data_IF_216214876680
#
_entry.id   IF_216214876680
#
_cell.length_a   1.000
_cell.length_b   1.000
_cell.length_c   1.000
_cell.angle_alpha   90.00
_cell.angle_beta   90.00
_cell.angle_gamma   90.00
#
_symmetry.space_group_name_H-M   'P 1'
#
loop_
_entity.id
_entity.type
_entity.pdbx_description
1 polymer ?
#
# COMPACT_ATOMS: atom_id res chain seq x y z
N UNK A 1 27.32 17.50 14.76
CA UNK A 1 26.00 17.12 13.90
C UNK A 1 26.42 15.88 13.23
N UNK A 2 25.99 14.69 12.80
CA UNK A 2 25.75 14.12 11.75
C UNK A 2 24.74 13.58 11.50
N UNK A 3 24.27 13.26 10.34
CA UNK A 3 22.74 12.90 9.94
C UNK A 3 22.57 11.49 9.12
N UNK A 4 22.26 10.58 9.46
CA UNK A 4 22.65 9.02 8.81
C UNK A 4 20.75 8.66 8.22
N UNK A 5 20.69 8.29 7.13
CA UNK A 5 19.39 7.53 6.41
C UNK A 5 19.52 5.92 6.96
N UNK A 6 18.53 5.69 6.95
CA UNK A 6 18.50 4.19 6.80
C UNK A 6 16.85 4.17 6.17
N UNK A 7 16.79 2.98 5.86
CA UNK A 7 15.33 2.36 5.29
C UNK A 7 14.14 2.46 6.00
N UNK A 8 13.00 2.92 5.68
CA UNK A 8 11.16 2.97 6.83
C UNK A 8 10.25 1.67 6.00
N UNK A 9 11.06 1.05 4.95
CA UNK A 9 9.68 0.29 4.69
C UNK A 9 8.66 0.09 4.30
N UNK A 10 8.41 1.97 4.31
CA UNK A 10 7.02 2.21 3.17
C UNK A 10 6.66 2.33 1.80
N UNK A 11 7.40 2.65 1.38
CA UNK A 11 7.60 2.70 0.14
C UNK A 11 9.27 2.27 -0.58
N UNK A 12 9.16 2.12 -1.61
CA UNK A 12 10.76 2.42 -1.94
C UNK A 12 11.23 3.63 -2.37
N UNK A 13 12.34 3.80 -1.28
CA UNK A 13 13.37 4.71 -1.39
C UNK A 13 13.16 5.86 -0.27
N UNK A 14 11.70 5.17 0.84
CA UNK A 14 11.49 5.89 2.12
C UNK A 14 12.77 5.43 3.11
N UNK A 15 12.71 6.47 3.88
CA UNK A 15 14.49 6.67 4.41
C UNK A 15 13.52 7.34 5.86
N UNK A 16 14.27 6.58 7.06
CA UNK A 16 14.37 7.59 8.54
C UNK A 16 15.79 8.17 8.18
N UNK A 17 15.45 9.28 9.32
CA UNK A 17 16.69 9.91 9.51
C UNK A 17 17.20 10.25 11.12
N UNK A 18 18.40 9.50 11.13
CA UNK A 18 18.65 9.64 12.26
C UNK A 18 19.64 11.10 12.47
N UNK A 19 19.69 11.67 13.61
CA UNK A 19 20.58 12.84 13.91
C UNK A 19 20.87 12.60 14.98
N UNK A 20 22.50 12.82 15.14
CA UNK A 20 23.52 12.51 16.37
C UNK A 20 24.41 13.23 16.57
N UNK A 21 23.94 14.10 18.04
CA UNK A 21 24.60 15.72 18.38
C UNK A 21 25.39 15.36 19.44
N UNK A 22 26.25 15.26 19.82
CA UNK A 22 27.19 14.88 21.46
C UNK A 22 26.75 14.01 21.94
N UNK A 23 26.33 13.73 22.96
CA UNK A 23 25.83 12.39 23.45
C UNK A 23 24.30 11.78 23.06
N UNK A 24 23.69 12.57 22.38
CA UNK A 24 22.30 12.29 22.11
C UNK A 24 22.08 11.34 20.80
N UNK A 25 21.02 10.74 20.41
CA UNK A 25 20.30 10.30 19.31
C UNK A 25 18.81 10.68 19.13
N UNK A 26 18.81 11.28 18.12
CA UNK A 26 17.20 11.08 17.83
C UNK A 26 16.88 10.39 16.10
N UNK A 27 15.69 9.49 16.27
CA UNK A 27 15.60 9.06 15.17
C UNK A 27 14.04 9.74 14.70
N UNK A 28 14.41 10.26 12.93
CA UNK A 28 12.89 10.18 12.82
C UNK A 28 12.38 9.28 11.65
N UNK A 29 11.66 8.30 12.01
CA UNK A 29 11.04 7.48 11.56
C UNK A 29 10.32 7.97 9.91
N UNK A 30 10.17 8.72 9.84
CA UNK A 30 8.74 8.98 8.67
C UNK A 30 7.82 7.88 8.74
N UNK A 31 6.74 7.86 7.85
CA UNK A 31 6.01 6.41 7.29
C UNK A 31 6.49 5.89 7.42
N UNK A 32 6.00 4.45 8.06
CA UNK A 32 7.03 3.24 7.94
C UNK A 32 6.34 2.02 8.16
N UNK A 33 7.25 0.83 7.76
CA UNK A 33 6.09 -0.38 8.00
C UNK A 33 7.77 -1.27 8.70
N UNK A 34 6.93 -2.07 10.13
CA UNK A 34 7.98 -3.33 10.51
C UNK A 34 7.82 -4.56 9.31
N UNK A 35 7.08 -4.72 9.29
CA UNK A 35 6.74 -6.43 8.05
C UNK A 35 7.18 -5.80 6.63
N UNK A 36 7.81 -6.98 6.59
CA UNK A 36 8.70 -6.96 4.80
C UNK A 36 8.07 -6.90 4.56
N UNK A 37 7.97 -5.86 3.52
CA UNK A 37 7.46 -5.55 1.36
C UNK A 37 8.91 -5.88 0.63
N UNK A 38 8.53 -7.03 0.02
CA UNK A 38 9.80 -7.11 -1.22
C UNK A 38 9.55 -6.61 -2.28
N UNK A 39 8.83 -5.25 -2.10
CA UNK A 39 8.75 -4.19 -3.28
C UNK A 39 9.31 -2.89 -2.61
N UNK A 40 10.08 -2.77 -1.59
CA UNK A 40 10.57 -2.13 -0.75
C UNK A 40 11.93 -2.33 -0.31
N UNK A 41 13.27 -1.76 0.29
CA UNK A 41 13.74 -2.08 1.00
C UNK A 41 13.38 -2.37 2.69
N UNK A 42 13.89 -3.33 3.80
CA UNK A 42 13.34 -3.81 4.97
C UNK A 42 13.59 -2.70 5.81
N UNK A 43 12.63 -2.55 6.52
CA UNK A 43 12.82 -1.50 8.00
C UNK A 43 13.95 -1.74 8.68
N UNK A 44 14.83 -0.99 9.32
CA UNK A 44 16.30 -1.28 9.79
C UNK A 44 15.93 -0.24 11.97
N UNK A 45 15.70 -0.92 12.55
CA UNK A 45 15.10 -0.47 13.81
C UNK A 45 17.13 -0.12 13.90
N UNK A 46 16.81 0.85 14.91
CA UNK A 46 17.99 2.09 15.21
C UNK A 46 17.32 2.65 16.58
N UNK A 47 18.79 1.55 17.73
CA UNK A 47 18.73 2.47 19.09
C UNK A 47 18.42 3.64 19.15
N UNK A 48 17.91 4.68 20.12
CA UNK A 48 17.85 6.33 19.98
C UNK A 48 17.57 6.59 21.59
N UNK A 49 17.48 7.68 21.79
CA UNK A 49 17.09 8.61 23.04
C UNK A 49 15.77 9.48 22.61
N UNK A 50 15.86 10.30 21.72
CA UNK A 50 14.31 10.44 21.50
C UNK A 50 13.96 9.71 20.06
N UNK A 51 12.48 8.93 20.07
CA UNK A 51 11.93 8.56 19.26
C UNK A 51 10.86 9.34 18.16
N UNK A 52 10.96 9.67 17.36
CA UNK A 52 9.45 10.70 16.62
C UNK A 52 9.32 9.84 15.74
N UNK A 53 8.52 9.80 15.58
CA UNK A 53 7.37 8.45 14.63
C UNK A 53 5.80 9.25 14.32
N UNK A 54 5.27 8.13 13.28
CA UNK A 54 4.63 8.73 12.87
C UNK A 54 3.11 7.86 13.80
N UNK A 55 1.78 8.37 13.80
CA UNK A 55 1.10 7.36 14.55
C UNK A 55 -0.48 7.29 13.92
N UNK A 56 -0.55 7.39 12.34
CA UNK A 56 -1.76 7.38 11.16
C UNK A 56 -2.47 6.19 12.02
N UNK A 57 -2.28 4.93 12.33
CA UNK A 57 -2.87 4.01 12.68
C UNK A 57 -2.64 3.70 14.14
N UNK A 58 -2.29 4.43 15.10
CA UNK A 58 -1.92 4.44 16.50
C UNK A 58 -3.65 4.48 17.41
N UNK A 59 -4.05 3.46 16.80
CA UNK A 59 -5.05 2.95 17.86
C UNK A 59 -5.34 1.64 17.80
N UNK A 60 -5.78 0.90 18.96
CA UNK A 60 -5.71 -0.67 19.04
C UNK A 60 -6.98 -1.38 18.21
N UNK A 61 -7.71 -0.78 17.40
CA UNK A 61 -8.61 -1.14 16.69
C UNK A 61 -7.70 -1.44 15.48
N UNK A 62 -6.80 -0.84 14.81
CA UNK A 62 -6.15 -0.91 13.35
C UNK A 62 -4.45 -1.83 14.12
N UNK A 63 -5.35 -3.60 13.37
CA UNK A 63 -4.15 -4.08 13.59
C UNK A 63 -4.32 -4.79 12.39
N UNK A 64 -3.41 -5.30 11.50
CA UNK A 64 -3.75 -5.83 9.80
C UNK A 64 -3.40 -7.23 9.87
N UNK A 65 -4.11 -7.77 9.41
CA UNK A 65 -4.81 -9.24 8.91
C UNK A 65 -3.00 -9.47 8.11
N UNK A 66 -2.65 -10.69 8.09
CA UNK A 66 -1.58 -11.75 7.33
C UNK A 66 -2.05 -10.83 5.87
N UNK A 67 -0.67 -10.31 4.74
CA UNK A 67 -1.41 -9.73 3.74
C UNK A 67 -1.23 -10.95 2.61
N UNK A 68 -1.06 -12.03 2.38
CA UNK A 68 -1.62 -13.07 1.57
C UNK A 68 -3.06 -13.61 1.80
N UNK A 69 -3.57 -13.15 2.93
CA UNK A 69 -4.98 -13.45 2.56
C UNK A 69 -5.69 -12.22 2.31
N UNK A 70 -5.45 -11.15 2.04
CA UNK A 70 -5.89 -9.95 1.66
C UNK A 70 -5.46 -9.87 -0.28
N UNK A 71 -4.15 -10.62 -0.20
CA UNK A 71 -4.44 -11.03 -1.96
C UNK A 71 -4.93 -12.25 -2.20
N UNK A 72 -5.05 -13.03 -1.60
CA UNK A 72 -6.50 -14.35 -1.56
C UNK A 72 -7.51 -13.87 -1.83
N UNK A 73 -8.03 -12.92 -1.01
CA UNK A 73 -9.48 -12.30 -1.46
C UNK A 73 -9.78 -11.35 -2.53
N UNK A 74 -8.84 -10.55 -2.86
CA UNK A 74 -8.46 -9.55 -3.74
C UNK A 74 -8.45 -11.08 -5.20
N UNK A 75 -7.23 -12.07 -5.22
CA UNK A 75 -7.77 -12.76 -6.59
C UNK A 75 -8.75 -13.49 -6.51
N UNK A 76 -9.73 -14.70 -5.58
CA UNK A 76 -10.74 -14.62 -5.84
C UNK A 76 -11.85 -13.91 -6.21
N UNK A 77 -11.81 -12.54 -6.09
CA UNK A 77 -12.73 -11.31 -6.70
C UNK A 77 -12.28 -11.52 -7.77
N UNK A 78 -11.03 -11.47 -8.07
CA UNK A 78 -11.26 -11.21 -9.51
C UNK A 78 -11.30 -12.63 -10.74
N UNK A 79 -11.42 -13.35 -10.22
CA UNK A 79 -11.61 -14.39 -10.67
C UNK A 79 -13.45 -15.05 -11.00
N UNK A 80 -14.00 -14.37 -9.34
CA UNK A 80 -15.49 -13.73 -10.09
C UNK A 80 -15.99 -13.26 -10.69
N UNK A 81 -14.84 -12.03 -11.36
CA UNK A 81 -15.37 -11.23 -11.96
C UNK A 81 -14.98 -11.68 -13.78
N UNK A 82 -14.20 -12.65 -13.39
CA UNK A 82 -14.09 -13.70 -15.03
C UNK A 82 -15.25 -13.82 -15.34
N UNK A 83 -15.39 -15.11 -14.51
CA UNK A 83 -16.75 -15.56 -14.39
C UNK A 83 -18.07 -15.03 -15.31
N UNK A 84 -18.18 -13.87 -14.66
CA UNK A 84 -19.70 -12.93 -14.63
C UNK A 84 -19.08 -12.10 -15.88
N UNK A 85 -17.78 -11.83 -16.60
CA UNK A 85 -17.71 -11.06 -17.83
C UNK A 85 -17.58 -9.51 -17.17
N UNK A 86 -17.44 -9.48 -15.91
CA UNK A 86 -16.74 -8.21 -15.07
C UNK A 86 -15.77 -7.74 -15.40
N UNK A 87 -15.04 -6.34 -15.13
CA UNK A 87 -13.87 -6.10 -14.98
C UNK A 87 -14.06 -6.11 -13.43
N UNK A 88 -12.37 -5.57 -12.68
CA UNK A 88 -12.29 -5.53 -11.16
C UNK A 88 -11.89 -4.32 -11.28
N UNK A 89 -12.26 -3.23 -10.65
CA UNK A 89 -11.29 -1.72 -10.60
C UNK A 89 -10.67 -1.82 -8.91
N UNK A 90 -10.07 -1.60 -8.75
CA UNK A 90 -9.26 -1.23 -7.21
C UNK A 90 -8.81 0.31 -7.44
N UNK A 91 -9.24 0.75 -6.59
CA UNK A 91 -9.07 2.02 -5.85
C UNK A 91 -7.86 2.28 -4.92
N UNK A 92 -6.59 2.71 -5.09
CA UNK A 92 -5.19 2.23 -4.14
C UNK A 92 -4.35 3.16 -4.82
N UNK A 93 -3.94 3.80 -3.61
CA UNK A 93 -2.43 5.08 -4.21
C UNK A 93 -1.35 5.04 -5.25
N UNK A 94 -1.55 6.12 -5.93
CA UNK A 94 -0.39 5.47 -7.24
C UNK A 94 1.11 5.00 -6.79
N UNK A 95 1.40 5.27 -5.69
CA UNK A 95 2.52 5.28 -5.09
C UNK A 95 2.96 4.64 -3.84
N UNK A 96 3.31 3.19 -3.59
CA UNK A 96 3.43 2.62 -2.76
C UNK A 96 2.39 1.33 -2.64
N UNK A 97 1.40 1.53 -2.67
CA UNK A 97 0.06 0.20 -2.60
C UNK A 97 -0.31 -0.27 -4.00
N UNK A 98 -0.37 0.73 -5.18
CA UNK A 98 -0.65 -0.57 -6.10
C UNK A 98 0.74 -1.40 -6.45
N UNK A 99 2.07 -0.73 -6.34
CA UNK A 99 3.13 -0.95 -6.75
C UNK A 99 3.27 -2.47 -5.49
N UNK A 100 2.85 -2.61 -4.88
CA UNK A 100 2.58 -3.93 -3.30
C UNK A 100 1.58 -4.62 -4.10
N UNK A 101 0.53 -4.35 -4.49
CA UNK A 101 -0.28 -4.90 -5.07
C UNK A 101 -0.26 -6.04 -6.11
N UNK A 102 1.01 -5.33 -7.45
CA UNK A 102 0.94 -5.53 -8.55
C UNK A 102 2.31 -6.83 -8.10
N UNK A 103 2.94 -6.91 -7.24
CA UNK A 103 4.59 -7.38 -6.60
C UNK A 103 3.68 -8.31 -5.67
N UNK A 104 2.81 -8.41 -4.88
CA UNK A 104 2.25 -9.42 -4.13
C UNK A 104 1.42 -10.29 -4.88
N UNK A 105 0.66 -9.63 -6.43
CA UNK A 105 0.10 -10.71 -6.67
C UNK A 105 0.54 -11.53 -7.85
N UNK A 106 2.10 -11.44 -8.34
CA UNK A 106 2.98 -12.23 -9.04
C UNK A 106 3.62 -13.10 -8.35
N UNK A 107 4.09 -13.00 -7.04
CA UNK A 107 4.71 -13.13 -6.16
C UNK A 107 3.92 -14.64 -5.46
N UNK A 108 2.29 -14.21 -4.86
CA UNK A 108 1.97 -15.71 -4.57
C UNK A 108 1.65 -16.34 -5.30
N UNK A 109 0.93 -15.99 -6.45
CA UNK A 109 0.00 -16.78 -7.36
C UNK A 109 0.79 -16.79 -8.99
N UNK A 110 1.40 -16.29 -9.22
CA UNK A 110 2.20 -16.33 -10.87
C UNK A 110 1.48 -15.87 -11.49
N UNK A 111 1.82 -15.25 -12.62
CA UNK A 111 0.93 -14.35 -13.85
C UNK A 111 0.41 -15.34 -14.67
N UNK A 112 0.62 -16.79 -14.93
CA UNK A 112 -0.01 -17.65 -15.63
C UNK A 112 -1.23 -18.23 -14.90
N UNK A 113 -1.50 -17.96 -13.56
CA UNK A 113 -2.67 -17.95 -12.54
C UNK A 113 -3.86 -16.94 -13.11
N UNK A 114 -3.16 -16.18 -13.74
CA UNK A 114 -4.25 -14.27 -13.77
C UNK A 114 -5.30 -14.86 -14.43
N UNK A 115 -6.62 -14.43 -14.12
CA UNK A 115 -7.81 -14.29 -14.51
C UNK A 115 -8.01 -13.62 -15.61
N UNK A 116 -6.94 -12.29 -16.33
CA UNK A 116 -7.13 -11.54 -17.46
C UNK A 116 -6.08 -10.77 -17.10
N UNK A 117 -6.00 -10.11 -18.36
CA UNK A 117 -5.11 -9.02 -18.33
C UNK A 117 -5.13 -7.51 -17.13
N UNK A 118 -4.08 -7.28 -16.75
CA UNK A 118 -3.58 -5.67 -15.56
C UNK A 118 -4.00 -4.35 -16.47
N UNK A 119 -3.95 -3.48 -16.21
CA UNK A 119 -4.47 -1.67 -16.36
C UNK A 119 -4.08 -1.51 -15.17
N UNK A 120 -3.39 -0.48 -15.59
CA UNK A 120 -3.15 0.45 -14.73
C UNK A 120 -3.08 2.21 -14.89
N UNK A 121 -3.94 3.03 -14.36
CA UNK A 121 -3.51 4.36 -14.53
C UNK A 121 -2.44 4.61 -14.58
N UNK A 122 -2.32 5.83 -15.85
CA UNK A 122 -0.96 6.45 -16.18
C UNK A 122 0.21 6.97 -14.99
N UNK A 123 -0.07 7.41 -13.94
CA UNK A 123 0.52 7.50 -13.11
C UNK A 123 1.08 6.31 -12.25
N UNK A 124 0.58 5.44 -12.14
CA UNK A 124 0.87 4.12 -11.43
C UNK A 124 1.89 3.44 -12.72
N UNK A 125 1.49 3.46 -13.85
CA UNK A 125 2.73 3.35 -15.14
C UNK A 125 4.08 3.88 -14.52
N UNK A 126 4.14 5.36 -14.34
CA UNK A 126 4.99 6.29 -14.15
C UNK A 126 6.21 5.46 -13.28
N UNK A 127 5.70 5.09 -12.00
CA UNK A 127 5.87 4.82 -10.75
C UNK A 127 6.63 3.08 -10.60
N UNK A 128 5.85 2.66 -11.34
CA UNK A 128 6.09 1.06 -11.77
C UNK A 128 7.10 1.03 -12.80
N UNK A 129 7.63 2.37 -14.00
CA UNK A 129 9.23 2.44 -14.31
C UNK A 129 9.75 2.75 -13.15
N UNK A 130 10.13 3.34 -12.34
CA UNK A 130 10.71 3.33 -11.60
C UNK A 130 11.28 2.59 -10.54
N UNK A 131 10.36 2.08 -9.83
CA UNK A 131 10.80 0.43 -9.47
C UNK A 131 10.90 -0.56 -10.42
N UNK A 132 10.75 -0.48 -11.69
CA UNK A 132 11.28 -1.96 -12.21
C UNK A 132 12.71 -1.60 -12.63
N UNK A 133 12.97 0.20 -12.82
CA UNK A 133 14.55 0.70 -12.76
C UNK A 133 15.27 0.00 -11.35
N UNK A 134 14.96 -0.33 -10.18
CA UNK A 134 15.87 -0.34 -9.16
C UNK A 134 15.18 -1.87 -8.77
N UNK A 135 15.06 -2.58 -10.09
CA UNK A 135 14.58 -4.26 -9.66
C UNK A 135 13.53 -4.95 -9.56
N UNK A 136 12.34 -4.15 -9.11
CA UNK A 136 11.39 -4.69 -8.87
C UNK A 136 10.48 -5.22 -9.69
N UNK A 137 10.16 -6.55 -9.78
CA UNK A 137 9.28 -7.08 -11.23
C UNK A 137 7.50 -7.32 -11.04
N UNK A 138 7.08 -6.65 -12.15
CA UNK A 138 5.54 -6.83 -11.34
C UNK A 138 4.85 -7.47 -13.07
N UNK A 139 3.86 -7.87 -12.85
CA UNK A 139 3.20 -8.89 -14.16
C UNK A 139 3.26 -7.36 -15.27
N UNK A 140 3.03 -8.60 -16.25
CA UNK A 140 2.77 -7.70 -17.38
C UNK A 140 1.55 -6.68 -17.31
N UNK A 141 1.74 -5.62 -17.24
CA UNK A 141 0.31 -4.70 -17.62
C UNK A 141 0.53 -3.48 -19.03
N UNK A 142 -0.79 -3.01 -18.48
CA UNK A 142 -1.29 -1.97 -19.99
C UNK A 142 -1.58 -0.75 -19.37
N UNK A 143 -1.26 0.55 -19.80
CA UNK A 143 -1.96 2.15 -19.37
C UNK A 143 -3.46 1.93 -19.38
N UNK A 144 -4.13 1.90 -18.53
CA UNK A 144 -5.38 2.02 -18.66
C UNK A 144 -6.06 3.41 -20.00
N UNK A 145 -6.79 3.44 -20.35
CA UNK A 145 -7.51 4.39 -21.39
C UNK A 145 -8.95 4.89 -21.35
N UNK A 146 -9.36 5.94 -20.79
CA UNK A 146 -11.29 5.91 -20.57
C UNK A 146 -11.52 5.62 -21.72
N UNK A 147 -11.01 5.79 -23.25
CA UNK A 147 -11.44 5.72 -24.23
C UNK A 147 -11.50 4.02 -24.78
N UNK A 148 -10.61 3.56 -24.33
CA UNK A 148 -11.13 2.16 -24.92
C UNK A 148 -11.49 1.55 -24.22
N UNK A 149 -12.52 0.75 -24.73
CA UNK A 149 -13.27 -0.58 -24.27
C UNK A 149 -12.13 -1.21 -23.77
N UNK A 150 -12.61 -1.96 -22.27
CA UNK A 150 -11.77 -2.72 -21.33
C UNK A 150 -12.86 -3.90 -21.62
N UNK A 151 -12.59 -4.97 -21.89
CA UNK A 151 -13.03 -6.35 -22.30
C UNK A 151 -13.11 -6.57 -20.69
N UNK A 152 -14.56 -7.59 -20.16
CA UNK A 152 -14.53 -7.82 -19.00
C UNK A 152 -13.64 -9.23 -18.73
N UNK A 153 -13.24 -9.62 -17.72
CA UNK A 153 -12.00 -9.54 -16.21
C UNK A 153 -10.64 -8.96 -16.16
N UNK A 154 -10.64 -7.79 -16.65
CA UNK A 154 -9.30 -7.09 -16.59
C UNK A 154 -9.29 -6.63 -15.16
N UNK A 155 -8.08 -7.05 -14.71
CA UNK A 155 -7.78 -6.53 -13.34
C UNK A 155 -7.33 -4.75 -13.40
N UNK A 156 -7.68 -3.81 -12.90
CA UNK A 156 -7.99 -2.49 -13.26
C UNK A 156 -7.08 -1.28 -12.26
N UNK A 157 -6.11 -0.72 -12.00
CA UNK A 157 -5.63 -0.22 -10.67
C UNK A 157 -5.36 1.47 -11.28
N UNK A 158 -6.42 2.18 -10.08
CA UNK A 158 -6.67 3.41 -10.38
C UNK A 158 -6.45 4.21 -8.80
N UNK A 159 -5.88 5.24 -8.89
CA UNK A 159 -6.07 6.36 -7.75
C UNK A 159 -7.20 6.61 -7.34
N UNK A 160 -7.47 6.99 -5.98
CA UNK A 160 -8.53 7.24 -5.11
C UNK A 160 -9.40 8.55 -5.96
N UNK A 161 -8.41 9.46 -6.74
CA UNK A 161 -8.88 10.71 -6.88
C UNK A 161 -9.81 10.88 -8.05
N UNK A 162 -9.68 9.36 -9.03
CA UNK A 162 -10.23 9.57 -10.48
C UNK A 162 -11.60 8.82 -9.86
N UNK A 163 -11.66 8.29 -8.77
CA UNK A 163 -13.10 7.47 -8.74
C UNK A 163 -14.46 8.60 -8.73
N UNK A 164 -15.76 8.07 -9.17
CA UNK A 164 -16.61 8.73 -9.91
C UNK A 164 -16.57 9.34 -11.15
N UNK A 165 -15.14 9.57 -11.90
CA UNK A 165 -15.49 10.76 -12.71
C UNK A 165 -16.31 10.34 -13.65
N UNK A 166 -16.48 11.42 -14.79
CA UNK A 166 -17.18 10.83 -15.80
C UNK A 166 -16.27 10.00 -16.47
N UNK A 167 -15.10 9.95 -17.04
CA UNK A 167 -14.21 9.37 -17.54
C UNK A 167 -14.03 7.71 -17.34
N UNK A 168 -14.97 7.94 -16.47
CA UNK A 168 -14.91 6.08 -15.66
C UNK A 168 -16.32 5.68 -16.19
N UNK A 169 -16.76 6.39 -16.76
CA UNK A 169 -18.31 5.56 -17.19
C UNK A 169 -18.39 4.08 -18.43
N UNK A 170 -17.10 3.88 -18.95
CA UNK A 170 -16.56 3.04 -20.25
C UNK A 170 -16.06 2.14 -19.81
N UNK A 171 -15.71 1.70 -18.55
CA UNK A 171 -15.50 0.61 -17.71
C UNK A 171 -16.29 -0.61 -17.48
N UNK A 172 -17.72 0.08 -17.77
CA UNK A 172 -18.66 -1.52 -17.03
C UNK A 172 -18.81 -2.18 -18.56
N UNK A 173 -19.30 -3.67 -18.13
CA UNK A 173 -19.27 -3.59 -16.56
C UNK A 173 -18.35 -3.68 -15.28
N UNK A 174 -18.11 -3.74 -14.81
CA UNK A 174 -17.09 -3.87 -13.42
C UNK A 174 -17.71 -4.05 -11.89
N UNK A 175 -16.99 -4.56 -11.12
CA UNK A 175 -17.27 -4.48 -9.73
C UNK A 175 -15.80 -3.78 -8.76
N UNK A 176 -16.10 -2.67 -8.50
CA UNK A 176 -15.60 -1.55 -7.53
C UNK A 176 -14.99 -1.89 -6.38
N UNK A 177 -13.86 -1.92 -5.63
CA UNK A 177 -13.14 -2.08 -4.52
C UNK A 177 -12.36 -0.65 -4.34
N UNK A 178 -12.00 -0.31 -2.83
CA UNK A 178 -11.35 0.18 -2.17
C UNK A 178 -10.00 -0.67 -1.01
N UNK A 179 -8.53 0.11 -1.43
CA UNK A 179 -7.85 -1.02 -1.06
C UNK A 179 -6.80 0.55 -0.08
N UNK A 180 -7.45 0.38 1.04
CA UNK A 180 -7.15 1.16 1.95
C UNK A 180 -6.92 0.63 3.89
N UNK A 181 -6.01 1.04 4.28
CA UNK A 181 -5.69 0.94 6.19
C UNK A 181 -7.32 0.92 6.53
N UNK A 182 -7.76 2.37 6.02
CA UNK A 182 -8.70 2.92 6.50
C UNK A 182 -10.39 2.04 6.25
N UNK A 183 -9.92 0.70 5.47
CA UNK A 183 -11.17 -0.39 5.47
C UNK A 183 -11.40 -0.94 6.71
N UNK A 184 -10.50 -0.86 7.18
CA UNK A 184 -10.76 -1.46 8.56
C UNK A 184 -11.97 -0.89 10.04
N UNK A 185 -12.65 0.35 9.51
CA UNK A 185 -13.31 0.94 10.17
C UNK A 185 -14.60 1.15 10.01
N UNK A 186 -15.84 0.47 10.02
CA UNK A 186 -16.84 -0.17 9.49
C UNK A 186 -17.66 1.54 8.91
N UNK A 187 -17.39 2.46 9.81
CA UNK A 187 -18.06 3.57 9.60
C UNK A 187 -17.36 4.72 7.87
N UNK A 188 -16.30 3.56 7.39
CA UNK A 188 -15.09 4.27 6.02
C UNK A 188 -16.02 3.02 5.44
N UNK A 189 -16.06 1.80 5.53
CA UNK A 189 -17.31 1.09 4.53
C UNK A 189 -18.40 1.13 4.40
N UNK A 190 -18.73 1.92 4.78
CA UNK A 190 -20.23 2.68 4.60
C UNK A 190 -20.06 3.50 3.91
N UNK A 191 -19.11 4.51 3.80
CA UNK A 191 -18.97 5.86 2.98
C UNK A 191 -18.81 5.18 1.73
N UNK A 192 -18.26 4.37 1.26
CA UNK A 192 -17.66 3.59 0.41
C UNK A 192 -18.84 2.68 -0.63
N UNK A 193 -20.39 3.12 -0.42
CA UNK A 193 -21.43 2.45 -0.90
C UNK A 193 -20.88 1.98 -2.50
N UNK A 194 -21.26 0.69 -2.62
CA UNK A 194 -21.39 0.20 -3.73
C UNK A 194 -19.99 -0.47 -4.01
N UNK A 195 -18.89 -0.09 -3.12
CA UNK A 195 -17.70 -0.55 -3.14
C UNK A 195 -17.36 -1.44 -2.12
N UNK A 196 -16.44 -2.72 -2.42
CA UNK A 196 -15.95 -3.46 -1.54
C UNK A 196 -14.82 -3.28 -0.58
N UNK A 197 -14.55 -3.14 0.48
CA UNK A 197 -13.22 -2.67 0.79
C UNK A 197 -12.40 -3.67 1.36
N UNK A 198 -10.95 -4.04 0.83
CA UNK A 198 -9.94 -4.15 1.38
C UNK A 198 -9.09 -3.56 2.24
N UNK A 199 -8.80 -4.27 3.22
CA UNK A 199 -7.80 -3.55 4.18
C UNK A 199 -5.99 -4.15 4.54
N UNK A 200 -5.52 -3.30 3.58
CA UNK A 200 -3.95 -3.16 3.16
C UNK A 200 -3.59 -1.91 3.19
N UNK A 201 -2.15 -1.93 3.46
CA UNK A 201 -1.86 -0.54 4.59
C UNK A 201 -0.29 -0.61 4.41
N UNK A 202 0.28 1.04 3.94
CA UNK A 202 1.53 0.88 3.78
C UNK A 202 2.36 1.27 5.06
N UNK A 203 1.73 1.44 6.07
CA UNK A 203 1.58 2.48 7.35
C UNK A 203 1.57 1.42 8.08
N UNK A 204 2.42 1.64 9.34
CA UNK A 204 2.56 0.40 10.65
C UNK A 204 0.79 0.66 11.19
N UNK A 205 0.60 -0.41 11.99
CA UNK A 205 -0.55 -0.78 12.54
C UNK A 205 0.15 -0.68 14.19
N UNK A 206 -1.02 -0.89 14.86
CA UNK A 206 -0.65 -0.26 16.37
C UNK A 206 -0.11 -1.48 17.19
N UNK A 207 0.38 -2.57 16.73
CA UNK A 207 1.18 -3.82 17.02
C UNK A 207 2.53 -3.53 16.86
N UNK A 208 2.32 -3.02 15.59
CA UNK A 208 4.11 -2.27 14.92
C UNK A 208 4.84 -1.41 15.25
N UNK A 209 3.78 -0.06 15.81
CA UNK A 209 4.30 0.85 16.29
C UNK A 209 4.55 0.78 18.12
N UNK A 210 4.00 -0.51 18.79
CA UNK A 210 4.28 -0.33 19.66
C UNK A 210 6.04 -1.30 19.92
N UNK A 211 5.66 -2.28 18.99
CA UNK A 211 7.26 -3.27 18.77
C UNK A 211 8.31 -2.25 17.97
N UNK A 212 7.79 -1.42 17.48
CA UNK A 212 9.33 0.16 17.15
C UNK A 212 9.53 0.86 18.49
N UNK A 213 8.84 0.94 19.81
CA UNK A 213 9.31 1.57 20.22
C UNK A 213 10.22 0.29 21.86
N UNK A 214 9.73 -0.82 21.76
CA UNK A 214 10.48 -1.87 22.24
C UNK A 214 12.06 -2.11 21.75
N UNK A 215 11.83 -2.37 19.88
CA UNK A 215 13.01 -2.18 18.66
C UNK A 215 14.02 -0.91 19.42
N UNK A 216 13.51 0.49 19.72
CA UNK A 216 14.32 1.61 19.84
C UNK A 216 14.96 2.04 20.70
N UNK A 217 14.16 1.20 21.95
CA UNK A 217 14.36 1.62 23.31
C UNK A 217 14.28 2.90 23.44
N UNK A 218 13.69 3.99 23.60
CA UNK A 218 13.76 5.44 23.25
C UNK A 218 13.67 5.61 24.92
N UNK A 219 14.52 6.81 25.52
CA UNK A 219 13.88 7.48 26.86
C UNK A 219 12.82 8.27 26.61
N UNK A 220 12.71 8.91 25.81
CA UNK A 220 11.21 9.77 25.03
C UNK A 220 10.41 9.68 23.52
N UNK A 221 9.27 9.98 23.08
CA UNK A 221 8.49 9.62 22.05
C UNK A 221 7.74 10.76 21.66
N UNK A 222 8.03 10.97 20.50
CA UNK A 222 7.43 12.33 20.44
C UNK A 222 6.33 11.70 19.23
N UNK A 223 4.59 11.42 19.02
CA UNK A 223 4.19 11.00 17.99
C UNK A 223 3.84 12.11 16.64
N UNK A 224 3.93 11.67 15.42
CA UNK A 224 3.51 12.88 15.02
C UNK A 224 2.41 12.08 13.39
N UNK A 225 1.71 13.36 13.07
CA UNK A 225 0.42 11.97 12.13
C UNK A 225 -0.77 11.16 12.64
N UNK A 226 -1.16 11.28 13.89
CA UNK A 226 -2.25 11.15 14.07
C UNK A 226 -3.25 11.78 14.61
N UNK A 227 -4.63 11.28 14.67
CA UNK A 227 -5.62 12.14 15.15
C UNK A 227 -5.39 12.40 16.98
N UNK A 228 -5.46 13.34 17.72
CA UNK A 228 -5.30 13.91 18.71
C UNK A 228 -6.94 13.74 18.96
#
# INVERSE_FOLDING_TARGET
ISLTLFPASHVLGAAQILLEAKDRRWLYTGDFRLVEDSSCDAFEPIKTDVLVTESTFGLPIFRWRNELEVFKEIFHLWENCKQTKMNLVLYCYSLGKSQRILHGMKRYFGTSAFPGSIKVHPSISAINNIYKYHGIDFPDHSTFSPHKEVKGSALILLPPSVKGAKMMSNRKPCIEAVVSGWMAVRGNRRRETGCKGFVLSDHADWTELNRLVELTEPKKVITVHGKS
#
